data_IF_972075818390
#
_entry.id   IF_972075818390
#
_cell.length_a   1.000
_cell.length_b   1.000
_cell.length_c   1.000
_cell.angle_alpha   90.00
_cell.angle_beta   90.00
_cell.angle_gamma   90.00
#
_symmetry.space_group_name_H-M   'P 1'
#
loop_
_entity.id
_entity.type
_entity.pdbx_description
1 polymer ?
#
# COMPACT_ATOMS: atom_id res chain seq x y z
N UNK A 1 -15.58 -19.88 -10.72
CA UNK A 1 -14.51 -19.53 -9.68
C UNK A 1 -14.34 -17.85 -9.48
N UNK A 2 -15.26 -17.24 -8.55
CA UNK A 2 -14.90 -15.97 -8.30
C UNK A 2 -13.29 -15.06 -8.18
N UNK A 3 -13.20 -14.36 -9.01
CA UNK A 3 -11.86 -13.36 -8.77
C UNK A 3 -12.62 -11.97 -8.13
N UNK A 4 -11.62 -11.84 -6.96
CA UNK A 4 -12.05 -10.72 -6.25
C UNK A 4 -11.74 -9.50 -6.83
N UNK A 5 -12.60 -9.10 -6.72
CA UNK A 5 -12.26 -7.39 -8.09
C UNK A 5 -13.07 -5.98 -7.40
N UNK A 6 -12.08 -5.06 -7.12
CA UNK A 6 -13.01 -3.82 -6.53
C UNK A 6 -13.19 -2.69 -7.63
N UNK A 7 -14.13 -2.58 -8.44
CA UNK A 7 -13.91 -1.39 -9.64
C UNK A 7 -12.53 -1.87 -10.52
N UNK A 8 -12.80 -3.63 -11.11
CA UNK A 8 -10.90 -3.29 -11.51
C UNK A 8 -10.03 -3.51 -11.15
N UNK A 9 -10.08 -2.85 -9.76
CA UNK A 9 -8.55 -3.00 -8.96
C UNK A 9 -8.72 -4.80 -7.59
N UNK A 10 -8.02 -4.66 -6.91
CA UNK A 10 -7.22 -5.59 -6.29
C UNK A 10 -7.38 -5.23 -4.95
N UNK A 11 -7.35 -3.79 -4.32
CA UNK A 11 -7.30 -3.19 -3.16
C UNK A 11 -7.79 -2.27 -3.45
N UNK A 12 -8.15 -1.15 -2.50
CA UNK A 12 -8.63 0.16 -2.42
C UNK A 12 -7.98 1.26 -1.63
N UNK A 13 -6.61 0.77 -1.04
CA UNK A 13 -5.60 1.16 -0.91
C UNK A 13 -4.44 1.87 -1.31
N UNK A 14 -4.27 1.52 -2.42
CA UNK A 14 -3.27 1.87 -3.46
C UNK A 14 -3.08 3.30 -4.08
N UNK A 15 -4.14 3.86 -4.20
CA UNK A 15 -4.03 5.08 -4.82
C UNK A 15 -3.56 5.70 -3.14
N UNK A 16 -4.29 6.02 -2.29
CA UNK A 16 -3.64 6.55 -1.44
C UNK A 16 -2.23 6.12 -0.88
N UNK A 17 -1.52 5.32 -0.84
CA UNK A 17 -1.08 4.52 -0.72
C UNK A 17 0.76 5.71 -1.26
N UNK A 18 0.02 5.51 -2.98
CA UNK A 18 0.99 6.25 -3.46
C UNK A 18 0.94 7.94 -3.23
N UNK A 19 -0.23 8.01 -2.90
CA UNK A 19 -0.67 9.71 -2.55
C UNK A 19 0.53 10.21 -1.16
N UNK A 20 0.56 9.20 -0.29
CA UNK A 20 1.41 9.82 0.94
C UNK A 20 2.46 9.41 0.52
N UNK A 21 2.97 7.73 -0.25
CA UNK A 21 4.42 7.90 -1.00
C UNK A 21 5.05 9.51 -1.10
N UNK A 22 4.23 9.79 -1.98
CA UNK A 22 4.75 11.25 -2.96
C UNK A 22 4.96 12.22 -2.43
N UNK A 23 4.00 12.31 -1.18
CA UNK A 23 4.18 13.60 -0.47
C UNK A 23 4.68 13.82 0.92
N UNK A 24 5.26 12.13 0.76
CA UNK A 24 7.01 12.48 1.63
C UNK A 24 8.08 11.99 0.66
N UNK A 25 7.89 12.36 -0.66
CA UNK A 25 9.00 12.62 -1.11
C UNK A 25 9.63 10.78 -1.52
N UNK A 26 9.35 9.63 -1.39
CA UNK A 26 9.80 8.64 -1.38
C UNK A 26 9.58 7.74 -3.10
N UNK A 27 10.70 7.59 -3.35
CA UNK A 27 10.92 6.54 -4.43
C UNK A 27 9.55 5.30 -3.78
N UNK A 28 9.53 4.26 -4.80
CA UNK A 28 8.80 2.94 -5.05
C UNK A 28 9.67 2.13 -3.59
N UNK A 29 10.86 2.36 -4.48
CA UNK A 29 12.03 1.39 -3.90
C UNK A 29 12.81 2.05 -1.81
N UNK A 30 11.86 2.95 -1.98
CA UNK A 30 12.54 3.52 -0.12
C UNK A 30 11.20 2.89 0.21
N UNK A 31 9.88 3.23 -0.13
CA UNK A 31 9.03 2.60 0.58
C UNK A 31 9.06 1.43 1.19
N UNK A 32 9.39 0.55 -0.37
CA UNK A 32 9.77 -0.84 0.27
C UNK A 32 10.40 -1.22 1.30
N UNK A 33 11.83 -0.89 1.28
CA UNK A 33 12.85 -0.28 2.20
C UNK A 33 12.37 -0.11 3.45
N UNK A 34 11.47 0.58 3.56
CA UNK A 34 11.00 0.87 5.26
C UNK A 34 10.07 0.42 5.52
N UNK A 35 9.24 -0.76 5.10
CA UNK A 35 8.12 -1.52 5.10
C UNK A 35 8.81 -2.76 5.63
N UNK A 36 9.90 -2.95 5.00
CA UNK A 36 10.89 -4.37 5.49
C UNK A 36 11.70 -4.23 7.14
N UNK A 37 11.86 -2.72 6.77
CA UNK A 37 12.56 -2.33 8.25
C UNK A 37 11.66 -2.53 9.35
N UNK A 38 9.99 -3.09 9.17
CA UNK A 38 8.83 -2.77 10.12
C UNK A 38 9.04 -4.13 10.04
N UNK A 39 9.85 -5.40 9.53
CA UNK A 39 9.24 -6.99 9.85
C UNK A 39 8.51 -7.46 8.61
N UNK A 40 7.74 -6.61 7.37
CA UNK A 40 7.46 -7.34 6.15
C UNK A 40 8.01 -7.27 4.89
N UNK A 41 8.36 -8.44 4.42
CA UNK A 41 8.78 -8.60 3.10
C UNK A 41 8.38 -7.85 1.52
N UNK A 42 9.19 -6.97 1.52
CA UNK A 42 8.67 -5.60 0.38
C UNK A 42 9.20 -5.54 -0.18
N UNK A 43 8.97 -5.47 -1.81
CA UNK A 43 10.04 -5.27 -3.35
C UNK A 43 9.39 -4.43 -3.70
N UNK A 44 10.34 -3.32 -4.26
CA UNK A 44 9.75 -2.66 -5.22
C UNK A 44 8.41 -2.98 -6.46
N UNK A 45 8.50 -4.12 -6.89
CA UNK A 45 7.84 -4.59 -8.09
C UNK A 45 6.08 -4.62 -6.80
N UNK A 46 6.21 -5.27 -5.89
CA UNK A 46 4.84 -5.46 -5.00
C UNK A 46 4.23 -3.91 -4.80
N UNK A 47 5.22 -2.86 -4.63
CA UNK A 47 4.78 -1.39 -4.24
C UNK A 47 3.99 -1.07 -5.67
N UNK A 48 5.09 -1.15 -6.63
CA UNK A 48 4.03 -0.52 -7.59
C UNK A 48 2.99 -1.28 -8.47
N UNK A 49 2.90 -2.43 -8.06
CA UNK A 49 1.98 -3.41 -8.10
C UNK A 49 0.28 -2.84 -7.80
N UNK A 50 0.78 -2.87 -6.00
CA UNK A 50 -0.38 -2.04 -4.79
C UNK A 50 -1.09 -0.73 -5.61
N UNK A 51 0.05 0.18 -6.09
CA UNK A 51 -0.61 1.24 -6.43
C UNK A 51 -1.26 1.14 -7.87
N UNK A 52 -0.90 0.66 -8.79
CA UNK A 52 -1.74 0.18 -9.95
C UNK A 52 -2.87 -0.21 -9.59
N UNK A 53 -3.00 -1.31 -8.73
CA UNK A 53 -4.26 -2.23 -8.04
C UNK A 53 -4.07 -3.30 -8.57
N UNK A 54 -2.87 -4.16 -8.84
CA UNK A 54 -3.34 -5.25 -9.68
C UNK A 54 -2.79 -6.26 -8.44
N UNK A 55 -2.55 -5.79 -7.15
CA UNK A 55 -1.63 -7.21 -6.38
C UNK A 55 -2.98 -6.65 -4.99
N UNK A 56 -3.20 -8.08 -4.01
CA UNK A 56 -4.37 -7.78 -3.42
C UNK A 56 -3.24 -7.21 -1.98
N UNK A 57 -3.67 -6.31 -0.74
CA UNK A 57 -3.08 -5.96 0.44
C UNK A 57 -3.26 -7.07 1.19
N UNK A 58 -2.91 -7.99 1.60
CA UNK A 58 -3.45 -8.50 3.05
C UNK A 58 -3.24 -7.49 4.05
N UNK A 59 -4.42 -7.85 4.88
CA UNK A 59 -5.30 -6.91 6.23
C UNK A 59 -3.79 -6.43 7.09
N UNK A 60 -2.63 -7.47 7.20
CA UNK A 60 -1.59 -7.03 8.44
C UNK A 60 -0.62 -6.17 7.65
N UNK A 61 -0.74 -5.77 6.53
CA UNK A 61 -0.23 -4.61 6.12
C UNK A 61 -0.70 -3.33 5.93
N UNK A 62 -1.96 -3.40 6.24
CA UNK A 62 -2.01 -1.89 6.28
C UNK A 62 -1.68 -1.68 7.20
N UNK A 63 -1.72 -1.91 8.65
CA UNK A 63 -1.14 -1.02 9.86
C UNK A 63 0.54 -0.73 9.12
N UNK A 64 1.34 -1.49 8.74
CA UNK A 64 2.13 -1.39 8.58
C UNK A 64 2.77 0.09 7.85
N UNK A 65 1.66 -0.13 6.24
CA UNK A 65 1.93 1.36 5.04
C UNK A 65 1.44 2.04 6.27
N UNK A 66 0.41 2.09 7.00
CA UNK A 66 0.13 3.40 7.76
C UNK A 66 1.56 4.37 8.64
N UNK A 67 1.80 3.43 9.39
CA UNK A 67 3.05 3.68 10.43
C UNK A 67 3.90 4.35 9.19
N UNK A 68 4.76 3.53 8.19
CA UNK A 68 5.43 4.59 7.68
C UNK A 68 5.67 5.31 7.08
N UNK A 69 4.44 5.37 6.24
CA UNK A 69 4.02 6.78 5.74
C UNK A 69 3.13 8.07 6.42
N UNK A 70 2.78 7.50 7.77
CA UNK A 70 2.64 8.76 9.13
C UNK A 70 1.35 8.88 8.63
N UNK A 71 0.62 7.87 7.87
CA UNK A 71 -0.99 8.11 7.99
C UNK A 71 -2.24 7.18 8.85
N UNK A 72 -3.61 7.54 9.04
CA UNK A 72 -4.25 6.74 9.37
C UNK A 72 -4.44 5.45 8.70
N UNK A 73 -4.69 4.53 9.32
CA UNK A 73 -4.94 2.69 8.39
C UNK A 73 -6.54 3.37 8.38
N UNK A 74 -7.67 3.88 8.48
CA UNK A 74 -8.39 4.32 8.28
C UNK A 74 -8.61 5.15 6.79
N UNK A 75 -8.03 5.92 6.65
CA UNK A 75 -7.94 7.16 5.53
C UNK A 75 -6.83 6.42 4.62
N UNK A 76 -6.34 5.17 4.83
CA UNK A 76 -5.82 4.21 3.86
C UNK A 76 -7.26 3.75 3.37
N UNK A 77 -8.03 3.24 4.24
CA UNK A 77 -8.90 2.03 4.27
C UNK A 77 -10.35 2.76 2.89
N UNK A 78 -9.79 4.67 3.13
CA UNK A 78 -11.27 5.55 2.75
C UNK A 78 -12.32 5.54 3.73
N UNK A 79 -12.42 5.42 4.44
CA UNK A 79 -13.20 5.34 5.39
C UNK A 79 -13.18 7.06 6.00
N UNK A 80 -12.07 7.62 5.94
CA UNK A 80 -11.71 8.54 6.95
C UNK A 80 -11.88 9.71 5.87
#
# INVERSE_FOLDING_TARGET
MRIYDFGGKKNISGERIREARLKLRLSQSDLAARVQVEGVTMERDSISRIEIGTRFIPDYEIPVFARVLGVSALWLLGIE
#
